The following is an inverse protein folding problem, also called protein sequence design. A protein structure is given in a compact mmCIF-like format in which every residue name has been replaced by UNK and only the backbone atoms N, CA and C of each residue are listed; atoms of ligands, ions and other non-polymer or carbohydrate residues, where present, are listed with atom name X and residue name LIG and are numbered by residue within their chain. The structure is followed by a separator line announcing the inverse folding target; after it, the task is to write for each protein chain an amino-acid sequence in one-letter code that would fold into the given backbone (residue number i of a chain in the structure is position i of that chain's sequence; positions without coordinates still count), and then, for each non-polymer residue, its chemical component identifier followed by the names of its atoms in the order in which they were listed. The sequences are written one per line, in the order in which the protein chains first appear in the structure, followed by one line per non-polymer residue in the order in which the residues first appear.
data_IF_951528342777
#
_entry.id   IF_951528342777
#
_cell.length_a   1.000
_cell.length_b   1.000
_cell.length_c   1.000
_cell.angle_alpha   90.00
_cell.angle_beta   90.00
_cell.angle_gamma   90.00
#
_symmetry.space_group_name_H-M   'P 1'
#
loop_
_entity.id
_entity.type
_entity.pdbx_description
1 polymer ?
#
# COMPACT_ATOMS: atom_id res chain seq x y z
N UNK A 1 -32.85 14.63 -9.80
CA UNK A 1 -31.14 13.76 -9.19
C UNK A 1 -29.97 14.65 -9.07
N UNK A 2 -29.44 15.50 -9.81
CA UNK A 2 -28.04 16.15 -9.53
C UNK A 2 -27.83 17.05 -8.56
N UNK A 3 -29.56 18.09 -9.19
CA UNK A 3 -29.32 19.48 -7.59
C UNK A 3 -29.44 18.93 -6.16
N UNK A 4 -30.44 17.26 -6.30
CA UNK A 4 -30.71 16.71 -4.58
C UNK A 4 -28.94 16.02 -4.07
N UNK A 5 -28.46 16.08 -4.95
CA UNK A 5 -26.84 15.68 -4.75
C UNK A 5 -25.95 16.68 -4.50
N UNK A 6 -25.95 17.33 -5.01
CA UNK A 6 -25.45 19.11 -4.40
C UNK A 6 -25.97 19.35 -3.41
N UNK A 7 -27.42 19.50 -2.92
CA UNK A 7 -27.95 19.64 -1.77
C UNK A 7 -27.57 18.43 -0.69
N UNK A 8 -27.56 17.50 -0.95
CA UNK A 8 -26.88 16.20 0.06
C UNK A 8 -24.78 16.75 0.73
N UNK A 9 -24.07 16.90 -0.68
CA UNK A 9 -23.03 17.10 -0.65
C UNK A 9 -22.83 18.82 0.56
N UNK A 10 -23.45 19.65 0.17
CA UNK A 10 -24.03 20.76 1.44
C UNK A 10 -24.23 20.53 2.40
N UNK A 11 -24.90 19.87 2.78
CA UNK A 11 -25.46 19.49 4.26
C UNK A 11 -24.48 18.59 5.22
N UNK A 12 -23.68 18.05 3.97
CA UNK A 12 -22.33 16.78 5.12
C UNK A 12 -21.42 17.69 5.34
N UNK A 13 -20.90 18.90 4.49
CA UNK A 13 -20.15 19.74 4.71
C UNK A 13 -20.74 20.78 6.12
N UNK A 14 -22.03 21.28 6.19
CA UNK A 14 -21.98 22.13 7.38
C UNK A 14 -21.91 21.27 8.51
N UNK A 15 -21.98 20.22 8.30
CA UNK A 15 -21.71 19.06 9.86
C UNK A 15 -20.94 19.02 9.79
N UNK A 16 -19.58 19.02 9.67
CA UNK A 16 -18.01 18.82 9.33
C UNK A 16 -17.42 19.57 10.52
N UNK A 17 -17.94 20.83 10.18
CA UNK A 17 -17.64 22.19 10.67
C UNK A 17 -17.47 22.32 12.40
N UNK A 18 -18.55 21.66 12.51
CA UNK A 18 -18.53 21.44 14.83
C UNK A 18 -18.16 20.69 15.10
N UNK A 19 -17.40 19.89 14.51
CA UNK A 19 -16.56 18.44 15.05
C UNK A 19 -15.30 19.22 14.60
N UNK A 20 -14.74 19.43 13.69
CA UNK A 20 -13.43 20.37 13.33
C UNK A 20 -13.02 21.34 14.36
N UNK A 21 -13.61 22.37 14.78
CA UNK A 21 -13.57 23.44 15.82
C UNK A 21 -13.45 22.52 17.19
N UNK A 22 -14.05 22.10 17.98
CA UNK A 22 -13.45 21.33 19.00
C UNK A 22 -12.00 20.30 19.07
N UNK A 23 -11.62 20.02 18.29
CA UNK A 23 -10.45 19.74 17.93
C UNK A 23 -9.18 20.24 18.01
N UNK A 24 -9.05 21.17 17.11
CA UNK A 24 -8.19 22.71 16.84
C UNK A 24 -8.85 23.56 17.87
N UNK A 25 -9.48 23.78 18.48
CA UNK A 25 -9.98 25.09 19.30
C UNK A 25 -8.52 25.39 20.26
N UNK A 26 -8.86 26.52 20.76
CA UNK A 26 -7.32 26.46 21.62
C UNK A 26 -7.04 26.15 23.55
N UNK A 27 -8.42 25.53 23.34
CA UNK A 27 -8.47 24.54 25.05
C UNK A 27 -9.07 23.55 24.30
N UNK A 28 -9.10 22.58 23.64
CA UNK A 28 -9.48 21.31 22.72
C UNK A 28 -9.92 20.25 24.10
N UNK A 29 -10.95 19.81 23.84
CA UNK A 29 -11.49 18.73 25.76
C UNK A 29 -10.38 17.25 25.10
N UNK A 30 -9.38 16.74 25.72
CA UNK A 30 -8.70 15.92 25.31
C UNK A 30 -9.70 14.47 25.48
N UNK A 31 -9.52 14.14 23.96
CA UNK A 31 -10.35 12.57 23.67
C UNK A 31 -9.31 11.43 24.03
N UNK A 32 -9.96 10.56 24.51
CA UNK A 32 -9.51 9.08 24.53
C UNK A 32 -8.41 8.62 25.70
N UNK A 33 -8.05 9.74 26.56
CA UNK A 33 -7.01 10.30 27.78
C UNK A 33 -6.10 9.10 28.26
N UNK A 34 -6.83 8.03 28.12
CA UNK A 34 -6.00 6.87 28.59
C UNK A 34 -5.72 5.87 27.74
N UNK A 35 -6.23 6.13 26.39
CA UNK A 35 -5.82 5.24 25.30
C UNK A 35 -4.32 4.45 24.91
N UNK A 36 -3.40 5.91 25.18
CA UNK A 36 -1.84 5.40 24.70
C UNK A 36 -1.49 4.85 25.97
N UNK A 37 -2.29 5.15 27.53
CA UNK A 37 -1.37 4.15 28.25
C UNK A 37 -1.50 2.57 27.94
N UNK A 38 -2.16 2.32 27.07
CA UNK A 38 -2.82 0.68 26.70
C UNK A 38 -1.13 0.33 26.10
N UNK A 39 -0.76 -0.94 26.91
CA UNK A 39 0.69 -1.41 26.37
C UNK A 39 0.32 -2.08 24.85
N UNK A 40 -0.83 -2.85 25.01
CA UNK A 40 -1.26 -3.39 23.43
C UNK A 40 -2.68 -2.97 23.31
N UNK A 41 -2.47 -2.61 22.04
CA UNK A 41 -3.97 -2.41 21.18
C UNK A 41 -4.28 -2.94 19.78
N UNK A 42 -5.28 -3.23 19.43
CA UNK A 42 -5.98 -3.71 18.16
C UNK A 42 -6.67 -2.79 17.74
N UNK A 43 -6.26 -2.96 16.42
CA UNK A 43 -7.49 -2.19 15.11
C UNK A 43 -7.21 -2.64 13.85
N UNK A 44 -8.14 -2.23 13.12
CA UNK A 44 -7.98 -2.48 11.51
C UNK A 44 -7.83 -1.37 10.72
N UNK A 45 -7.32 -1.86 9.26
CA UNK A 45 -7.09 -0.71 8.26
C UNK A 45 -7.75 -1.37 7.02
N UNK A 46 -8.14 0.50 6.67
CA UNK A 46 -8.71 0.03 5.17
C UNK A 46 -7.79 1.27 4.55
N UNK A 47 -7.66 0.79 3.16
CA UNK A 47 -6.64 1.66 2.34
C UNK A 47 -7.15 1.42 0.66
N UNK A 48 -6.21 2.61 0.47
CA UNK A 48 -6.21 2.51 -1.52
C UNK A 48 -4.59 2.16 -1.56
N UNK A 49 -4.28 1.64 -3.00
CA UNK A 49 -2.81 1.00 -3.07
C UNK A 49 -2.60 1.64 -5.19
N UNK A 50 -1.53 2.07 -5.12
CA UNK A 50 -0.80 2.10 -6.19
C UNK A 50 0.34 1.30 -6.34
N UNK A 51 0.20 0.30 -7.21
CA UNK A 51 1.38 -0.53 -7.08
C UNK A 51 1.94 -0.39 -8.55
N UNK A 52 3.49 -0.03 -9.06
CA UNK A 52 4.21 -0.02 -9.88
C UNK A 52 5.55 -1.24 -10.26
N UNK A 53 6.30 -1.31 -11.11
CA UNK A 53 7.40 -2.56 -11.22
C UNK A 53 8.61 -1.19 -11.87
N UNK A 54 9.55 -1.35 -11.38
CA UNK A 54 10.78 -0.77 -11.35
C UNK A 54 11.62 -1.98 -12.31
N UNK A 55 11.79 -2.16 -13.82
CA UNK A 55 12.56 -2.34 -14.54
C UNK A 55 14.35 -2.40 -14.85
N UNK A 56 15.40 -3.09 -14.50
CA UNK A 56 16.50 -2.71 -14.76
C UNK A 56 16.63 -3.74 -16.01
N UNK A 57 17.39 -3.31 -17.04
CA UNK A 57 17.34 -4.24 -18.28
C UNK A 57 18.87 -4.82 -18.29
N UNK A 58 19.20 -5.89 -19.25
CA UNK A 58 20.50 -6.12 -19.78
C UNK A 58 21.12 -5.62 -20.79
N UNK A 59 20.15 -4.86 -21.29
CA UNK A 59 21.12 -3.97 -22.53
C UNK A 59 19.29 -2.99 -22.65
N UNK A 60 19.97 -1.28 -22.65
CA UNK A 60 18.64 -0.46 -22.77
C UNK A 60 17.92 -0.65 -23.78
N UNK A 61 17.01 -0.37 -23.61
CA UNK A 61 15.91 -0.76 -24.76
C UNK A 61 15.67 0.62 -25.67
N UNK A 62 15.21 0.49 -26.54
CA UNK A 62 14.79 1.84 -27.39
C UNK A 62 13.23 2.48 -27.09
N UNK A 63 12.89 1.72 -25.88
CA UNK A 63 11.46 1.57 -25.50
C UNK A 63 10.89 1.09 -24.24
N UNK A 64 10.76 1.63 -23.47
CA UNK A 64 11.17 1.03 -22.00
C UNK A 64 9.44 -0.28 -21.90
N UNK A 65 9.09 -1.20 -21.22
CA UNK A 65 8.14 -1.50 -20.96
C UNK A 65 7.27 -0.67 -20.03
N UNK A 66 6.18 -0.27 -20.79
CA UNK A 66 5.40 0.61 -20.30
C UNK A 66 4.19 -0.25 -19.41
N UNK A 67 3.80 0.76 -17.89
CA UNK A 67 3.00 -0.21 -16.53
C UNK A 67 2.29 0.70 -16.48
N UNK A 68 1.08 0.35 -16.70
CA UNK A 68 -0.15 0.86 -16.05
C UNK A 68 -0.36 0.41 -15.02
N UNK A 69 -0.53 1.58 -13.90
CA UNK A 69 -0.86 0.80 -12.21
C UNK A 69 -2.68 1.79 -12.00
N UNK A 70 -3.15 0.81 -11.79
CA UNK A 70 -4.80 1.17 -11.05
C UNK A 70 -4.56 1.47 -9.94
N UNK A 71 -5.77 1.96 -9.39
CA UNK A 71 -5.71 1.97 -7.78
C UNK A 71 -6.43 0.68 -6.96
N UNK A 72 -5.40 0.30 -6.27
CA UNK A 72 -6.35 -1.35 -6.10
C UNK A 72 -6.87 -1.12 -4.26
N UNK A 73 -7.04 -1.70 -3.30
CA UNK A 73 -7.90 -1.58 -1.82
C UNK A 73 -6.98 -2.64 -1.48
N UNK A 74 -6.79 -1.88 -0.23
CA UNK A 74 -5.81 -3.28 1.10
C UNK A 74 -7.22 -3.36 2.31
N UNK A 75 -7.15 -4.58 2.65
CA UNK A 75 -7.86 -4.55 4.35
C UNK A 75 -6.71 -5.10 4.94
N UNK A 76 -6.46 -5.06 6.52
CA UNK A 76 -5.83 -5.59 7.23
C UNK A 76 -5.94 -5.25 8.91
N UNK A 77 -5.87 -5.89 9.72
CA UNK A 77 -5.73 -5.79 10.80
C UNK A 77 -4.17 -5.55 11.58
N UNK A 78 -4.37 -4.54 13.05
CA UNK A 78 -3.18 -3.73 13.11
C UNK A 78 -3.42 -4.62 14.38
N UNK A 79 -1.80 -4.70 14.87
CA UNK A 79 -1.82 -4.97 16.22
C UNK A 79 -0.54 -4.02 16.61
N UNK A 80 -0.58 -3.25 18.16
CA UNK A 80 0.34 -2.32 18.41
C UNK A 80 0.75 -2.56 19.51
N UNK A 81 2.17 -2.64 19.94
CA UNK A 81 2.57 -2.70 21.31
C UNK A 81 3.68 -1.41 21.33
N UNK A 82 3.33 -0.48 22.36
CA UNK A 82 3.74 0.09 22.86
C UNK A 82 5.00 0.07 23.31
N UNK A 83 6.12 0.60 23.54
CA UNK A 83 7.33 0.13 24.36
C UNK A 83 7.63 1.62 25.30
N UNK A 84 7.23 2.97 24.97
CA UNK A 84 7.26 4.01 25.54
C UNK A 84 6.09 5.05 24.70
N UNK A 85 6.53 6.47 24.96
CA UNK A 85 5.78 7.93 24.77
C UNK A 85 5.85 8.18 23.14
N UNK A 86 7.30 7.61 22.75
CA UNK A 86 7.73 7.80 21.19
C UNK A 86 7.99 6.76 20.19
N UNK A 87 7.72 5.42 21.12
CA UNK A 87 8.00 3.86 19.93
C UNK A 87 7.13 3.28 19.84
N UNK A 88 6.55 3.39 19.06
CA UNK A 88 5.45 1.73 19.00
C UNK A 88 5.76 0.65 17.90
N UNK A 89 5.93 -0.79 18.05
CA UNK A 89 6.18 -1.32 16.83
C UNK A 89 4.85 -1.97 16.87
N UNK A 90 4.60 -2.02 15.60
CA UNK A 90 3.41 -2.53 14.90
C UNK A 90 3.82 -3.50 14.04
N UNK A 91 2.98 -4.68 13.82
CA UNK A 91 2.37 -5.26 13.07
C UNK A 91 0.82 -5.18 12.14
N UNK A 92 1.47 -5.46 11.16
CA UNK A 92 -0.29 -4.78 10.41
C UNK A 92 -0.61 -6.07 9.00
N UNK A 93 -0.46 -7.65 9.42
CA UNK A 93 -1.20 -8.46 8.08
C UNK A 93 -2.51 -7.96 7.59
N UNK A 94 -2.30 -7.68 6.23
CA UNK A 94 -3.21 -7.74 5.41
C UNK A 94 -3.40 -8.02 4.38
N UNK A 95 -4.11 -8.01 3.48
CA UNK A 95 -5.13 -8.09 1.85
C UNK A 95 -4.76 -7.17 1.00
N UNK A 96 -3.89 -7.19 0.11
CA UNK A 96 -3.90 -6.23 -0.76
C UNK A 96 -4.31 -6.49 -1.94
N UNK A 97 -5.36 -5.91 -2.89
CA UNK A 97 -5.60 -6.48 -4.02
C UNK A 97 -5.40 -5.59 -5.38
N UNK A 98 -4.59 -5.10 -6.05
CA UNK A 98 -4.02 -4.59 -6.93
C UNK A 98 -3.86 -5.40 -8.89
N UNK A 99 -4.14 -4.60 -9.59
CA UNK A 99 -3.98 -4.86 -10.98
C UNK A 99 -2.98 -4.00 -12.18
N UNK A 100 -2.00 -4.49 -12.25
CA UNK A 100 -1.10 -3.55 -13.33
C UNK A 100 -1.19 -3.90 -14.65
N UNK A 101 -1.28 -3.28 -15.90
CA UNK A 101 -1.25 -4.27 -17.51
C UNK A 101 0.24 -3.41 -18.04
N UNK A 102 1.18 -4.24 -18.35
CA UNK A 102 2.55 -4.09 -19.04
C UNK A 102 1.76 -4.30 -20.35
N UNK A 103 2.56 -3.55 -20.84
CA UNK A 103 2.61 -3.22 -22.72
C UNK A 103 4.18 -3.52 -23.33
N UNK A 104 4.38 -4.41 -23.35
CA UNK A 104 6.05 -4.92 -23.95
C UNK A 104 6.01 -4.22 -25.61
N UNK A 105 7.03 -3.49 -25.78
CA UNK A 105 7.33 -3.02 -27.13
C UNK A 105 7.62 -4.32 -28.14
N UNK A 106 7.57 -3.66 -29.76
CA UNK A 106 7.93 -4.62 -30.69
C UNK A 106 6.86 -5.72 -31.27
N UNK A 107 5.67 -5.88 -30.25
CA UNK A 107 4.45 -6.91 -30.63
C UNK A 107 3.49 -5.99 -31.96
N UNK A 108 3.27 -6.51 -33.06
CA UNK A 108 2.67 -6.36 -34.28
C UNK A 108 1.10 -5.75 -33.70
N UNK A 109 0.64 -7.19 -32.78
CA UNK A 109 -0.51 -7.06 -32.33
C UNK A 109 -0.62 -7.02 -30.69
N UNK A 110 -1.21 -5.51 -30.53
CA UNK A 110 -0.93 -5.21 -28.81
C UNK A 110 -1.32 -6.47 -28.24
N UNK A 111 -2.29 -7.09 -28.09
CA UNK A 111 -2.65 -8.61 -27.32
C UNK A 111 -1.78 -9.52 -26.88
N UNK A 112 -0.46 -9.39 -28.24
CA UNK A 112 0.63 -10.29 -27.38
C UNK A 112 1.68 -9.91 -26.56
N UNK A 113 1.66 -8.55 -26.96
CA UNK A 113 2.42 -7.35 -25.98
C UNK A 113 1.78 -6.43 -24.67
N UNK A 114 0.29 -7.50 -24.34
CA UNK A 114 -0.09 -7.15 -23.38
C UNK A 114 -0.15 -8.43 -22.14
N UNK A 115 0.09 -7.77 -20.60
CA UNK A 115 -0.02 -8.86 -19.77
C UNK A 115 -0.81 -7.72 -19.05
N UNK A 116 -1.81 -8.65 -18.51
CA UNK A 116 -2.33 -8.13 -17.19
C UNK A 116 -2.13 -8.88 -15.97
N UNK A 117 -1.21 -7.97 -15.31
CA UNK A 117 -1.25 -8.96 -13.75
C UNK A 117 -2.02 -8.50 -12.92
N UNK A 118 -3.08 -9.21 -12.30
CA UNK A 118 -3.84 -9.12 -11.33
C UNK A 118 -3.22 -9.64 -10.45
N UNK A 119 -2.91 -8.97 -9.32
CA UNK A 119 -2.34 -9.46 -7.88
C UNK A 119 -3.00 -9.31 -6.60
N UNK A 120 -3.16 -10.37 -5.78
CA UNK A 120 -3.59 -10.50 -4.63
C UNK A 120 -2.63 -10.57 -3.52
N UNK A 121 -2.27 -9.48 -2.86
CA UNK A 121 -0.91 -10.02 -1.58
C UNK A 121 -1.68 -10.66 -0.25
N UNK A 122 -0.96 -11.15 0.22
CA UNK A 122 -0.78 -11.24 1.25
C UNK A 122 0.32 -10.90 2.55
N UNK A 123 0.37 -9.27 3.31
CA UNK A 123 1.43 -8.71 3.71
C UNK A 123 1.72 -9.10 4.72
N UNK A 124 2.86 -9.29 5.52
CA UNK A 124 3.28 -9.43 7.22
C UNK A 124 4.48 -8.13 7.23
N UNK A 125 3.86 -7.12 7.18
CA UNK A 125 4.94 -5.66 8.14
C UNK A 125 5.16 -6.46 9.37
N UNK A 126 6.05 -5.84 9.71
CA UNK A 126 6.62 -5.59 10.53
C UNK A 126 7.25 -4.27 11.12
N UNK A 127 6.57 -2.93 11.41
CA UNK A 127 6.71 -2.10 11.68
C UNK A 127 6.98 -1.02 12.79
N UNK A 128 8.57 -0.41 12.86
CA UNK A 128 7.96 0.56 14.18
C UNK A 128 7.86 2.43 13.77
N UNK A 129 6.96 2.40 14.93
CA UNK A 129 6.40 3.58 14.35
C UNK A 129 7.02 4.71 15.71
N UNK A 130 7.65 6.01 14.94
CA UNK A 130 8.19 6.79 16.12
C UNK A 130 6.95 7.99 15.82
N UNK A 131 7.00 8.49 17.25
CA UNK A 131 5.60 9.40 17.12
C UNK A 131 5.58 11.10 18.00
N UNK A 132 5.65 11.76 17.82
CA UNK A 132 5.71 12.80 18.83
C UNK A 132 4.96 12.66 20.21
N UNK A 133 4.84 14.09 20.71
CA UNK A 133 4.08 14.06 22.00
C UNK A 133 2.77 14.28 21.53
N UNK A 134 1.64 13.46 22.01
CA UNK A 134 0.77 14.21 21.70
C UNK A 134 0.26 15.62 21.91
N UNK A 135 0.09 16.72 21.25
CA UNK A 135 -0.62 17.66 21.23
C UNK A 135 -2.16 17.86 20.90
N UNK A 136 -2.86 18.30 22.13
CA UNK A 136 -4.37 18.10 22.25
C UNK A 136 -4.64 16.60 21.24
N UNK A 137 -5.62 16.44 20.59
CA UNK A 137 -6.09 15.35 19.75
C UNK A 137 -5.21 15.02 18.75
N UNK A 138 -3.76 15.15 18.51
CA UNK A 138 -3.22 14.77 17.46
C UNK A 138 -1.96 14.47 17.67
N UNK A 139 -1.33 13.61 16.92
CA UNK A 139 -0.24 13.04 17.35
C UNK A 139 0.38 12.55 15.79
N UNK A 140 1.33 13.33 15.18
CA UNK A 140 1.80 12.97 13.75
C UNK A 140 3.29 11.83 14.14
N UNK A 141 3.07 11.44 13.22
CA UNK A 141 4.09 10.01 13.45
C UNK A 141 4.90 9.54 12.15
N UNK A 142 6.36 9.44 11.93
CA UNK A 142 6.69 8.80 11.20
C UNK A 142 6.83 6.93 11.22
N UNK A 143 6.57 5.97 10.69
CA UNK A 143 6.62 4.57 10.20
C UNK A 143 7.48 4.16 9.08
N UNK A 144 8.58 3.05 9.66
CA UNK A 144 8.89 1.92 8.36
C UNK A 144 9.57 0.98 9.35
N UNK A 145 9.66 0.13 8.71
CA UNK A 145 9.68 -1.51 8.41
C UNK A 145 10.26 -2.04 7.48
N UNK A 146 10.10 -3.66 7.73
CA UNK A 146 10.14 -4.66 6.93
C UNK A 146 9.11 -5.42 6.48
N UNK A 147 8.84 -5.86 5.69
CA UNK A 147 7.48 -7.42 5.22
C UNK A 147 8.46 -8.45 4.71
N UNK A 148 7.41 -9.33 4.88
CA UNK A 148 7.43 -10.10 3.29
C UNK A 148 5.68 -10.35 3.00
N UNK A 149 5.96 -10.71 1.71
CA UNK A 149 4.19 -10.66 0.84
C UNK A 149 4.00 -11.82 0.48
N UNK A 150 2.96 -12.61 0.58
CA UNK A 150 3.17 -13.74 -0.07
C UNK A 150 2.32 -13.38 -1.23
N UNK A 151 2.33 -13.66 -3.02
CA UNK A 151 1.63 -13.27 -3.78
C UNK A 151 0.82 -14.64 -4.12
N UNK A 152 -0.58 -14.38 -3.99
CA UNK A 152 -1.57 -15.87 -4.32
C UNK A 152 -2.13 -16.19 -6.12
N UNK A 153 -1.59 -15.21 -6.59
CA UNK A 153 -1.36 -14.46 -8.15
C UNK A 153 -0.55 -15.46 -8.68
N UNK A 154 0.76 -15.19 -7.97
CA UNK A 154 1.87 -15.48 -8.93
C UNK A 154 2.72 -16.27 -10.07
N UNK A 155 1.58 -17.00 -10.42
CA UNK A 155 1.59 -17.99 -11.85
C UNK A 155 2.83 -18.53 -12.01
N UNK A 156 3.82 -18.56 -10.81
CA UNK A 156 5.08 -19.08 -10.98
C UNK A 156 5.52 -20.44 -11.57
N UNK A 157 4.68 -21.29 -11.27
CA UNK A 157 4.96 -22.78 -11.65
C UNK A 157 3.98 -22.76 -12.91
N UNK A 158 3.57 -21.93 -13.93
CA UNK A 158 3.33 -21.88 -15.23
C UNK A 158 4.27 -21.58 -16.17
N UNK A 159 4.25 -22.10 -17.25
CA UNK A 159 5.47 -22.50 -18.53
C UNK A 159 6.46 -21.70 -18.84
N UNK A 160 5.56 -20.53 -19.34
CA UNK A 160 6.34 -19.50 -19.76
C UNK A 160 5.39 -18.52 -20.01
N UNK A 161 6.26 -17.23 -20.19
CA UNK A 161 4.71 -15.83 -20.30
C UNK A 161 3.98 -16.06 -21.26
N UNK A 162 4.75 -16.95 -22.07
CA UNK A 162 3.66 -16.67 -23.57
C UNK A 162 2.34 -18.14 -23.40
N UNK A 163 2.40 -18.75 -22.25
CA UNK A 163 1.33 -19.87 -21.90
C UNK A 163 0.36 -18.78 -21.74
N UNK A 164 -0.90 -19.00 -22.30
CA UNK A 164 -2.01 -18.47 -22.18
C UNK A 164 -1.93 -17.13 -21.66
N UNK A 165 -1.08 -16.34 -22.41
CA UNK A 165 -0.91 -14.62 -21.74
C UNK A 165 -0.79 -14.52 -20.31
N UNK A 166 -0.13 -15.44 -19.53
CA UNK A 166 0.14 -15.12 -18.23
C UNK A 166 1.61 -14.91 -17.79
N UNK A 167 1.71 -13.89 -17.38
CA UNK A 167 2.76 -12.92 -16.70
C UNK A 167 3.29 -13.78 -15.27
N UNK A 168 5.01 -14.46 -15.09
CA UNK A 168 4.81 -14.80 -13.84
C UNK A 168 6.13 -14.46 -12.91
N UNK A 169 5.82 -14.17 -11.58
CA UNK A 169 6.20 -13.28 -10.44
C UNK A 169 7.04 -14.54 -9.43
N UNK A 170 7.54 -14.27 -8.82
CA UNK A 170 7.98 -15.24 -7.41
C UNK A 170 6.87 -15.09 -6.89
N UNK A 171 6.59 -16.44 -5.37
CA UNK A 171 5.88 -16.20 -4.88
C UNK A 171 5.65 -15.11 -3.20
N UNK A 172 6.61 -15.68 -2.88
CA UNK A 172 7.72 -14.96 -1.59
C UNK A 172 8.39 -13.95 -1.90
N UNK A 173 8.32 -12.53 -1.51
CA UNK A 173 8.38 -11.25 -1.92
C UNK A 173 9.18 -10.59 -0.51
N UNK A 174 10.52 -10.19 -0.34
CA UNK A 174 10.78 -9.02 1.10
C UNK A 174 10.38 -7.84 0.67
N UNK A 175 10.35 -6.95 1.11
CA UNK A 175 10.14 -5.44 1.39
C UNK A 175 10.57 -4.65 2.33
N UNK A 176 10.59 -3.72 2.31
CA UNK A 176 10.82 -2.44 3.61
C UNK A 176 9.65 -1.35 2.77
N UNK A 177 9.49 -0.83 4.11
CA UNK A 177 8.13 0.19 3.72
C UNK A 177 8.78 1.54 4.62
N UNK A 178 8.39 2.73 4.22
CA UNK A 178 8.78 3.79 4.89
C UNK A 178 7.77 4.81 4.75
N UNK A 179 7.21 5.86 5.62
CA UNK A 179 5.92 6.69 5.18
C UNK A 179 5.66 7.65 6.65
N UNK A 180 4.65 8.18 6.69
CA UNK A 180 4.22 9.23 7.56
C UNK A 180 2.80 9.27 7.93
N UNK A 181 2.49 9.63 8.89
CA UNK A 181 1.03 9.57 9.37
C UNK A 181 0.53 10.36 10.60
N UNK A 182 -0.79 10.23 10.74
CA UNK A 182 -1.22 11.37 11.94
C UNK A 182 -1.77 10.35 12.57
N UNK A 183 -1.72 10.47 13.91
CA UNK A 183 -3.00 9.94 14.81
C UNK A 183 -4.03 11.09 15.45
N UNK A 184 -5.28 10.74 15.38
CA UNK A 184 -6.59 11.75 15.56
C UNK A 184 -7.10 11.09 16.12
N UNK A 185 -7.41 12.07 17.32
CA UNK A 185 -8.48 10.97 18.84
C UNK A 185 -9.54 11.53 19.03
N UNK A 186 -10.75 10.79 18.37
CA UNK A 186 -12.25 11.44 17.91
C UNK A 186 -12.55 10.89 19.65
N UNK A 187 -13.72 10.79 19.67
CA UNK A 187 -14.18 10.59 21.15
C UNK A 187 -14.41 9.32 21.72
N UNK A 188 -15.18 8.59 20.32
CA UNK A 188 -15.01 6.78 20.63
C UNK A 188 -13.96 6.07 20.01
N UNK A 189 -13.07 6.61 19.18
CA UNK A 189 -12.21 5.98 18.30
C UNK A 189 -10.93 6.85 17.84
N UNK A 190 -9.67 6.10 17.82
CA UNK A 190 -8.17 7.10 16.98
C UNK A 190 -8.53 6.20 15.83
N UNK A 191 -8.81 7.47 14.72
CA UNK A 191 -8.05 7.02 13.40
C UNK A 191 -6.97 7.83 13.13
N UNK A 192 -6.24 6.87 12.52
CA UNK A 192 -4.49 7.16 11.65
C UNK A 192 -4.52 7.08 10.70
N UNK A 193 -4.40 8.10 9.82
CA UNK A 193 -4.61 8.19 8.19
C UNK A 193 -2.97 8.03 8.00
N UNK A 194 -2.54 7.25 6.73
CA UNK A 194 -0.85 7.18 6.44
C UNK A 194 -0.51 7.28 4.91
N UNK A 195 0.53 7.85 4.62
CA UNK A 195 0.56 7.54 3.44
C UNK A 195 2.54 6.49 3.60
N UNK A 196 2.62 5.89 2.54
CA UNK A 196 3.79 4.74 3.05
C UNK A 196 4.42 4.91 1.43
N UNK A 197 5.49 4.88 1.30
CA UNK A 197 5.83 4.14 0.30
C UNK A 197 6.29 2.44 0.83
N UNK A 198 6.45 1.55 -0.34
CA UNK A 198 6.84 0.29 -0.14
C UNK A 198 8.15 -0.15 -1.40
N UNK A 199 8.71 -0.89 -0.94
CA UNK A 199 9.60 -1.29 -2.45
C UNK A 199 10.26 -2.54 -1.94
N UNK A 200 10.64 -3.44 -2.59
CA UNK A 200 10.65 -5.27 -3.09
C UNK A 200 12.62 -4.52 -2.78
N UNK A 201 12.60 -5.92 -2.18
CA UNK A 201 14.14 -6.16 -1.89
C UNK A 201 14.47 -7.19 -2.78
N UNK A 202 13.64 -8.00 -3.02
CA UNK A 202 13.75 -9.27 -4.15
C UNK A 202 14.06 -8.95 -5.66
N UNK A 203 14.44 -9.68 -6.38
CA UNK A 203 13.78 -9.69 -8.21
C UNK A 203 13.14 -10.78 -8.38
N UNK A 204 11.27 -10.24 -8.89
CA UNK A 204 10.11 -10.77 -8.78
C UNK A 204 9.95 -11.33 -9.74
N UNK A 205 11.10 -10.89 -11.10
CA UNK A 205 10.60 -11.43 -12.19
C UNK A 205 10.93 -13.26 -12.15
N UNK A 206 10.35 -14.62 -12.59
CA UNK A 206 10.37 -15.49 -12.86
C UNK A 206 10.60 -15.53 -14.71
N UNK A 207 11.55 -16.31 -14.78
CA UNK A 207 12.36 -15.67 -16.51
C UNK A 207 11.77 -16.90 -17.06
N UNK A 208 11.43 -16.54 -18.45
CA UNK A 208 11.07 -17.54 -19.79
C UNK A 208 12.17 -18.80 -19.80
N UNK A 209 12.01 -19.79 -20.36
CA UNK A 209 12.10 -20.78 -20.60
C UNK A 209 13.63 -20.43 -21.42
N UNK A 210 13.14 -19.81 -23.04
CA UNK A 210 13.87 -19.28 -23.99
C UNK A 210 14.73 -18.02 -23.74
N UNK A 211 15.69 -18.08 -23.33
CA UNK A 211 16.87 -16.61 -23.06
C UNK A 211 16.42 -15.33 -23.72
N UNK A 212 16.05 -15.72 -24.91
CA UNK A 212 15.18 -14.36 -26.42
C UNK A 212 14.09 -14.47 -26.05
N UNK A 213 13.57 -14.52 -24.75
CA UNK A 213 12.00 -13.91 -24.89
C UNK A 213 11.79 -12.71 -25.06
N UNK A 214 11.00 -12.69 -26.12
CA UNK A 214 10.29 -11.13 -26.01
C UNK A 214 10.02 -10.44 -24.92
N UNK A 215 9.33 -10.84 -23.84
CA UNK A 215 8.53 -10.69 -22.63
C UNK A 215 9.42 -10.52 -21.51
N UNK A 216 10.85 -11.26 -21.28
CA UNK A 216 11.59 -11.85 -19.87
C UNK A 216 12.98 -11.29 -20.45
N UNK A 217 13.54 -11.75 -21.71
CA UNK A 217 14.54 -11.81 -22.37
C UNK A 217 15.60 -10.96 -22.15
N UNK A 218 15.17 -9.13 -21.92
CA UNK A 218 16.12 -7.88 -21.58
C UNK A 218 15.93 -7.99 -20.24
N UNK A 219 14.67 -8.58 -19.52
CA UNK A 219 15.07 -7.94 -18.05
C UNK A 219 16.21 -8.37 -17.10
N UNK A 220 16.49 -7.59 -16.38
CA UNK A 220 17.99 -8.22 -15.82
C UNK A 220 17.34 -8.27 -14.08
N UNK A 221 16.37 -7.02 -14.10
CA UNK A 221 15.57 -7.34 -12.47
C UNK A 221 14.50 -6.64 -12.70
N UNK A 222 13.49 -6.95 -11.78
CA UNK A 222 12.18 -6.90 -11.92
C UNK A 222 11.96 -6.04 -9.94
N UNK A 223 11.48 -4.94 -9.78
CA UNK A 223 11.32 -4.87 -8.51
C UNK A 223 9.84 -3.63 -8.36
N UNK A 224 8.92 -4.73 -7.55
CA UNK A 224 7.76 -4.44 -7.18
C UNK A 224 7.64 -2.57 -6.36
N UNK A 225 7.36 -1.36 -6.60
CA UNK A 225 7.46 -0.10 -5.83
C UNK A 225 5.98 -0.22 -6.01
N UNK A 226 5.41 0.44 -4.58
CA UNK A 226 4.30 0.85 -4.38
C UNK A 226 3.95 1.69 -3.20
N UNK A 227 2.55 2.73 -3.54
CA UNK A 227 2.42 3.34 -2.55
C UNK A 227 0.66 3.51 -2.06
N UNK A 228 1.10 3.11 -0.57
CA UNK A 228 -0.35 2.56 -0.05
C UNK A 228 -0.51 4.05 1.08
N UNK A 229 -2.17 4.46 1.18
CA UNK A 229 -2.86 5.18 1.70
C UNK A 229 -3.61 4.27 2.48
N UNK A 230 -3.21 4.70 3.96
CA UNK A 230 -3.95 3.74 4.82
C UNK A 230 -4.65 4.43 6.05
N UNK A 231 -5.97 4.14 6.32
CA UNK A 231 -7.20 4.98 6.83
C UNK A 231 -6.77 3.66 8.63
N UNK A 232 -6.04 3.84 9.62
CA UNK A 232 -6.19 3.02 10.61
C UNK A 232 -6.80 3.12 11.67
N UNK A 233 -8.32 2.42 12.13
CA UNK A 233 -9.01 2.41 13.24
C UNK A 233 -8.70 1.77 14.27
N UNK A 234 -8.75 2.55 15.60
CA UNK A 234 -8.42 2.11 16.89
C UNK A 234 -9.04 2.16 17.53
#
# INVERSE_FOLDING_TARGET
MKRLFFFFILLVSVVSHAQFGSMFGKDPIINLENFDKQRVHWGYFLGFNSYDFKFDYKTTPDVDVAVESTIGFNVGLVGNLRFNDYFDLRFEPGLYFNQRNLTFPGFTNIYDGLREVKSTYIHFPLLLKISSVRTGNIKPYVIGGFGSALNLSSNATAKDDNSNNRFRMIKWTNFYEIGVGIDLYFEYFKLSPSIRGVFSLNDELVRDNDPNSPWTGNISSMQTRAVFVNFTFH
#
